data_IF_370712349900
#
_entry.id   IF_370712349900
#
_cell.length_a   1.000
_cell.length_b   1.000
_cell.length_c   1.000
_cell.angle_alpha   90.00
_cell.angle_beta   90.00
_cell.angle_gamma   90.00
#
_symmetry.space_group_name_H-M   'P 1'
#
loop_
_entity.id
_entity.type
_entity.pdbx_description
1 polymer ?
#
# COMPACT_ATOMS: atom_id res chain seq x y z
N UNK A 1 0.08 5.13 -10.01
CA UNK A 1 0.38 6.11 -9.12
C UNK A 1 2.23 5.97 -9.61
N UNK A 2 2.61 7.33 -9.99
CA UNK A 2 4.38 6.96 -10.37
C UNK A 2 5.03 6.91 -8.92
N UNK A 3 6.11 5.94 -8.79
CA UNK A 3 7.29 5.94 -7.67
C UNK A 3 8.80 5.99 -8.40
N UNK A 4 9.40 6.33 -8.01
CA UNK A 4 11.20 6.48 -8.41
C UNK A 4 11.82 5.42 -7.00
N UNK A 5 12.32 4.65 -7.58
CA UNK A 5 12.81 3.26 -6.34
C UNK A 5 14.50 3.00 -7.05
N UNK A 6 15.09 3.46 -6.25
CA UNK A 6 16.56 3.34 -6.58
C UNK A 6 16.56 3.43 -8.11
N UNK A 7 16.76 5.10 -8.62
CA UNK A 7 16.71 5.30 -9.81
C UNK A 7 15.90 4.99 -10.65
N UNK A 8 14.98 3.92 -10.95
CA UNK A 8 13.97 3.53 -11.22
C UNK A 8 12.82 3.81 -11.40
N UNK A 9 12.09 4.60 -12.28
CA UNK A 9 10.69 4.92 -12.39
C UNK A 9 9.74 3.42 -12.62
N UNK A 10 8.50 3.42 -11.86
CA UNK A 10 7.29 2.76 -11.63
C UNK A 10 6.11 3.55 -12.03
N UNK A 11 5.82 2.75 -12.33
CA UNK A 11 4.12 2.82 -12.16
C UNK A 11 3.17 1.95 -11.63
N UNK A 12 2.47 2.51 -10.30
CA UNK A 12 1.88 1.47 -9.50
C UNK A 12 0.54 1.48 -10.34
N UNK A 13 0.02 0.23 -10.28
CA UNK A 13 -1.21 -0.11 -10.71
C UNK A 13 -2.13 -1.06 -9.52
N UNK A 14 -3.70 -0.61 -9.84
CA UNK A 14 -4.43 -0.97 -8.59
C UNK A 14 -5.61 -1.95 -9.27
N UNK A 15 -4.99 -2.51 -9.89
CA UNK A 15 -6.36 -3.44 -10.88
C UNK A 15 -6.82 -4.91 -10.11
N UNK A 16 -7.30 -5.42 -10.95
CA UNK A 16 -7.34 -6.86 -9.91
C UNK A 16 -5.86 -7.73 -10.15
N UNK A 17 -5.13 -7.67 -10.78
CA UNK A 17 -3.60 -8.18 -10.56
C UNK A 17 -3.51 -7.53 -9.41
N UNK A 18 -3.47 -6.49 -9.06
CA UNK A 18 -2.94 -6.09 -7.66
C UNK A 18 -3.92 -6.61 -6.38
N UNK A 19 -5.16 -6.80 -6.26
CA UNK A 19 -5.85 -7.64 -5.82
C UNK A 19 -5.44 -9.28 -5.47
N UNK A 20 -4.86 -10.07 -6.60
CA UNK A 20 -5.09 -10.95 -6.48
C UNK A 20 -3.45 -11.31 -6.49
N UNK A 21 -2.31 -10.41 -6.39
CA UNK A 21 -1.08 -10.39 -5.87
C UNK A 21 -1.42 -10.35 -3.90
N UNK A 22 -1.68 -9.37 -3.90
CA UNK A 22 -1.80 -9.17 -2.55
C UNK A 22 -2.80 -10.40 -1.52
N UNK A 23 -3.78 -10.60 -2.40
CA UNK A 23 -3.96 -12.18 -1.71
C UNK A 23 -3.65 -13.37 -1.43
N UNK A 24 -2.48 -12.97 -2.71
CA UNK A 24 -1.88 -14.69 -3.05
C UNK A 24 -0.48 -14.66 -2.12
N UNK A 25 -0.59 -15.85 -1.02
CA UNK A 25 0.48 -15.96 -0.26
C UNK A 25 2.51 -15.87 -0.26
N UNK A 26 2.64 -15.74 -1.66
CA UNK A 26 3.80 -16.06 -1.99
C UNK A 26 4.44 -14.59 -1.71
N UNK A 27 3.11 -12.98 -1.75
CA UNK A 27 3.40 -11.90 -2.08
C UNK A 27 3.69 -10.87 -0.71
N UNK A 28 2.64 -11.77 0.13
CA UNK A 28 2.03 -11.49 1.75
C UNK A 28 3.29 -12.42 2.48
N UNK A 29 4.10 -11.84 3.46
CA UNK A 29 4.21 -12.81 4.25
C UNK A 29 3.35 -13.20 5.57
N UNK A 30 3.83 -13.70 6.23
CA UNK A 30 2.56 -14.32 7.28
C UNK A 30 2.25 -13.11 8.25
N UNK A 31 1.31 -12.65 8.45
CA UNK A 31 1.08 -11.83 9.99
C UNK A 31 1.15 -12.73 11.13
N UNK A 32 1.65 -12.56 12.12
CA UNK A 32 1.59 -13.45 13.34
C UNK A 32 0.72 -12.93 14.31
N UNK A 33 -0.75 -13.22 14.58
CA UNK A 33 -2.07 -13.00 15.12
C UNK A 33 -2.10 -13.96 15.97
N UNK A 34 -1.62 -13.74 17.10
CA UNK A 34 -1.71 -15.08 18.48
C UNK A 34 -1.39 -16.58 17.75
N UNK A 35 -0.15 -16.03 17.60
CA UNK A 35 0.49 -17.55 17.64
C UNK A 35 0.46 -17.86 16.22
N UNK A 36 -0.35 -17.71 15.22
CA UNK A 36 -0.62 -17.71 14.33
C UNK A 36 -0.19 -17.23 12.77
N UNK A 37 -0.05 -17.92 12.15
CA UNK A 37 0.71 -17.39 10.79
C UNK A 37 -0.33 -17.36 10.20
N UNK A 38 -1.23 -15.96 9.67
CA UNK A 38 -2.46 -15.48 8.72
C UNK A 38 -2.19 -15.02 7.41
N UNK A 39 -2.16 -15.51 6.57
CA UNK A 39 -2.13 -15.01 5.12
C UNK A 39 -3.02 -13.22 5.08
N UNK A 40 -2.04 -12.51 5.05
CA UNK A 40 -2.93 -11.22 5.12
C UNK A 40 -2.80 -10.43 3.90
N UNK A 41 -4.41 -11.03 3.65
CA UNK A 41 -5.03 -10.64 2.45
C UNK A 41 -5.72 -9.34 2.01
N UNK A 42 -5.96 -8.37 1.03
CA UNK A 42 -5.85 -7.01 0.40
C UNK A 42 -6.32 -6.09 1.33
N UNK A 43 -7.83 -7.04 2.23
CA UNK A 43 -8.63 -6.31 3.34
C UNK A 43 -7.80 -6.22 4.65
N UNK A 44 -7.02 -6.95 4.91
CA UNK A 44 -6.42 -7.04 6.04
C UNK A 44 -5.06 -5.95 6.00
N UNK A 45 -4.10 -6.25 4.98
CA UNK A 45 -2.74 -4.96 4.39
C UNK A 45 -3.22 -3.52 4.39
N UNK A 46 -4.76 -3.56 4.12
CA UNK A 46 -4.59 -2.39 3.78
C UNK A 46 -5.77 -1.56 5.15
N UNK A 47 -6.40 -2.20 5.42
CA UNK A 47 -6.97 -2.11 6.66
C UNK A 47 -6.35 -1.77 8.13
N UNK A 48 -4.96 -2.51 7.93
CA UNK A 48 -4.14 -2.03 8.75
C UNK A 48 -3.11 -1.32 8.69
N UNK A 49 -3.06 -0.66 7.46
CA UNK A 49 -2.23 0.24 6.72
C UNK A 49 -2.80 1.60 6.97
N UNK A 50 -4.92 1.34 7.06
CA UNK A 50 -5.32 2.29 7.25
C UNK A 50 -5.83 2.93 8.90
N UNK A 51 -5.51 2.19 9.67
CA UNK A 51 -5.65 1.90 10.99
C UNK A 51 -4.53 2.48 11.81
N UNK A 52 -3.61 1.80 11.43
CA UNK A 52 -2.29 2.44 11.95
C UNK A 52 -1.39 3.06 12.05
N UNK A 53 -1.66 3.37 10.40
CA UNK A 53 -0.80 4.07 9.71
C UNK A 53 0.98 3.63 9.68
N UNK A 54 0.92 2.63 10.33
CA UNK A 54 2.15 1.87 9.99
C UNK A 54 2.92 1.44 8.49
N UNK A 55 4.24 2.82 7.91
CA UNK A 55 4.33 2.33 7.06
C UNK A 55 4.89 0.93 6.37
N UNK A 56 5.29 0.02 7.63
CA UNK A 56 5.51 -1.52 7.50
C UNK A 56 4.61 -2.26 6.20
N UNK A 57 3.57 -1.53 5.80
CA UNK A 57 2.38 -2.17 5.51
C UNK A 57 2.48 -1.67 3.92
N UNK A 58 2.83 -0.39 3.78
CA UNK A 58 3.17 -0.31 2.54
C UNK A 58 4.38 -1.00 1.64
N UNK A 59 5.02 -1.72 1.95
CA UNK A 59 5.84 -3.01 1.32
C UNK A 59 5.07 -3.94 0.42
N UNK A 60 4.17 -4.77 1.04
CA UNK A 60 3.50 -5.67 0.44
C UNK A 60 2.29 -4.70 -0.79
N UNK A 61 2.22 -3.76 -0.28
CA UNK A 61 1.44 -2.75 -1.36
C UNK A 61 1.93 -2.46 -2.73
N UNK A 62 2.74 -1.98 -2.18
CA UNK A 62 3.98 -1.68 -3.62
C UNK A 62 4.22 -2.82 -4.08
N UNK A 63 4.94 -4.12 -3.72
CA UNK A 63 5.26 -5.16 -4.48
C UNK A 63 4.43 -5.19 -5.22
N UNK A 64 3.11 -5.93 -5.04
CA UNK A 64 1.51 -6.07 -5.53
C UNK A 64 1.21 -4.74 -6.84
N UNK A 65 1.19 -3.59 -6.47
CA UNK A 65 1.22 -2.55 -7.14
C UNK A 65 2.13 -2.87 -8.76
N UNK A 66 3.06 -3.26 -8.29
CA UNK A 66 4.18 -2.98 -9.01
C UNK A 66 4.55 -4.78 -10.19
N UNK A 67 3.09 -5.64 -9.29
CA UNK A 67 3.34 -6.89 -10.37
C UNK A 67 3.48 -7.12 -11.65
N UNK A 68 3.02 -6.01 -12.19
CA UNK A 68 2.75 -6.10 -14.06
C UNK A 68 4.07 -5.42 -14.26
N UNK A 69 4.88 -5.09 -13.93
CA UNK A 69 6.03 -4.61 -14.42
C UNK A 69 6.92 -5.52 -14.53
N UNK A 70 7.87 -5.63 -15.36
CA UNK A 70 8.77 -6.50 -16.08
C UNK A 70 9.97 -7.02 -14.53
N UNK A 71 10.65 -5.88 -13.68
CA UNK A 71 11.25 -6.08 -12.61
C UNK A 71 10.33 -5.46 -11.88
N UNK A 72 10.56 -6.22 -10.84
CA UNK A 72 9.88 -5.41 -9.33
C UNK A 72 10.85 -5.07 -8.36
N UNK A 73 10.84 -3.74 -7.36
CA UNK A 73 12.13 -4.44 -6.45
C UNK A 73 12.00 -4.73 -5.69
N UNK A 74 13.24 -5.49 -5.01
CA UNK A 74 13.50 -6.19 -3.65
C UNK A 74 12.91 -5.77 -2.34
N UNK A 75 12.44 -6.47 -1.49
CA UNK A 75 11.80 -5.71 -0.27
C UNK A 75 12.71 -4.60 0.74
N UNK A 76 14.11 -5.22 0.28
CA UNK A 76 15.12 -3.98 0.72
C UNK A 76 15.05 -2.79 0.11
N UNK A 77 15.07 -2.58 -1.13
CA UNK A 77 14.61 -1.64 -1.89
C UNK A 77 13.22 -0.82 -1.44
N UNK A 78 12.35 -1.23 -1.20
CA UNK A 78 11.62 -0.62 -1.50
C UNK A 78 11.30 0.21 0.26
N UNK A 79 11.64 -1.00 1.21
CA UNK A 79 12.50 -0.53 3.01
C UNK A 79 13.04 0.74 2.72
N UNK A 80 14.05 0.96 1.98
CA UNK A 80 15.12 2.04 1.99
C UNK A 80 14.30 2.87 1.57
N UNK A 81 13.55 2.91 0.37
CA UNK A 81 12.90 4.05 -0.02
C UNK A 81 11.64 4.31 0.79
N UNK A 82 11.00 3.78 1.61
CA UNK A 82 10.15 3.90 2.43
C UNK A 82 10.63 4.92 3.78
N UNK A 83 12.20 4.34 3.92
CA UNK A 83 12.64 4.95 5.42
C UNK A 83 13.19 6.30 3.99
N UNK A 84 13.23 6.22 3.25
CA UNK A 84 14.60 7.96 2.66
C UNK A 84 12.75 8.81 2.73
N UNK A 85 11.83 8.71 2.71
CA UNK A 85 10.58 9.61 2.70
C UNK A 85 10.91 10.66 3.83
N UNK A 86 11.02 12.03 3.22
CA UNK A 86 10.94 13.17 4.43
C UNK A 86 9.98 13.20 4.91
N UNK A 87 8.37 13.04 4.53
CA UNK A 87 7.53 12.68 5.46
C UNK A 87 6.66 11.48 5.04
N UNK A 88 7.18 10.34 6.00
CA UNK A 88 6.24 9.24 6.20
C UNK A 88 4.57 8.94 6.24
N UNK A 89 4.23 10.24 6.79
CA UNK A 89 3.22 10.24 7.19
C UNK A 89 2.27 10.78 5.72
N UNK A 90 2.88 11.88 5.31
CA UNK A 90 2.23 12.09 3.81
C UNK A 90 2.44 11.26 2.88
N UNK A 91 3.38 10.10 2.66
CA UNK A 91 3.48 9.27 1.65
C UNK A 91 2.55 8.22 2.24
N UNK A 92 1.94 7.51 3.30
CA UNK A 92 0.97 6.61 3.77
C UNK A 92 -0.21 7.39 3.36
N UNK A 93 -0.16 8.64 3.75
CA UNK A 93 -1.73 9.34 3.12
C UNK A 93 -2.13 9.04 1.57
N UNK A 94 -0.93 9.61 0.60
CA UNK A 94 -0.71 9.43 -0.37
C UNK A 94 -1.08 8.21 -1.00
N UNK A 95 -0.57 6.87 -0.72
CA UNK A 95 -1.22 5.71 -0.97
C UNK A 95 -2.65 5.47 -0.44
N UNK A 96 -2.91 5.44 0.80
CA UNK A 96 -4.40 5.31 1.03
C UNK A 96 -5.41 6.27 0.26
N UNK A 97 -5.10 7.25 -0.04
CA UNK A 97 -5.96 8.05 -0.99
C UNK A 97 -5.62 8.04 -2.69
N UNK A 98 -5.17 7.12 -2.84
CA UNK A 98 -5.07 6.44 -4.52
C UNK A 98 -5.47 5.11 -4.05
N UNK A 99 -5.37 4.27 -3.29
CA UNK A 99 -6.36 2.84 -2.74
C UNK A 99 -7.88 3.13 -2.49
N UNK A 100 -8.07 4.22 -2.20
CA UNK A 100 -9.33 4.94 -1.97
C UNK A 100 -10.17 4.76 -3.26
N UNK A 101 -9.60 6.04 -4.16
CA UNK A 101 -10.13 6.26 -5.68
C UNK A 101 -10.41 4.71 -6.59
N UNK A 102 -9.93 3.65 -5.76
CA UNK A 102 -9.88 2.35 -6.47
C UNK A 102 -11.17 1.97 -6.17
N UNK A 103 -11.97 1.65 -7.23
CA UNK A 103 -13.88 1.29 -7.47
C UNK A 103 -13.68 0.06 -6.61
N UNK A 104 -12.91 -1.25 -6.85
CA UNK A 104 -12.73 -2.70 -6.31
C UNK A 104 -12.74 -2.73 -4.58
N UNK A 105 -11.67 -1.33 -4.79
CA UNK A 105 -11.26 -1.25 -2.99
C UNK A 105 -12.46 -0.62 -2.11
N UNK A 106 -13.43 0.08 -2.33
CA UNK A 106 -14.34 1.02 -2.06
C UNK A 106 -15.61 0.18 -1.27
N UNK A 107 -15.37 -1.42 -1.38
CA UNK A 107 -16.79 -2.22 -1.02
C UNK A 107 -16.15 -2.97 0.14
N UNK A 108 -14.80 -3.34 0.00
CA UNK A 108 -13.53 -4.53 0.34
C UNK A 108 -12.46 -3.90 1.53
N UNK A 109 -12.58 -2.35 2.08
CA UNK A 109 -12.12 -2.14 2.88
C UNK A 109 -13.14 -0.72 3.32
N UNK A 110 -12.89 -0.51 5.12
CA UNK A 110 -13.99 0.46 5.64
C UNK A 110 -12.83 1.89 5.60
N UNK A 111 -13.18 2.53 4.21
CA UNK A 111 -12.75 3.98 4.89
C UNK A 111 -13.45 5.27 5.51
N UNK A 112 -14.29 4.77 5.75
CA UNK A 112 -15.19 6.01 7.28
C UNK A 112 -14.23 5.95 7.83
N UNK A 113 -13.60 4.85 8.18
CA UNK A 113 -12.61 4.47 9.35
C UNK A 113 -11.16 5.50 9.20
N UNK A 114 -10.97 5.58 7.97
CA UNK A 114 -9.83 6.67 7.05
C UNK A 114 -9.77 8.12 6.72
N UNK A 115 -11.84 8.43 6.98
CA UNK A 115 -11.80 9.66 6.71
C UNK A 115 -11.45 10.52 7.70
N UNK A 116 -11.33 10.37 8.89
CA UNK A 116 -10.98 11.01 10.19
C UNK A 116 -9.90 11.96 10.21
N UNK A 117 -8.44 11.95 9.64
CA UNK A 117 -7.38 11.90 9.74
C UNK A 117 -7.19 13.01 8.33
N UNK A 118 -8.00 12.76 7.03
CA UNK A 118 -7.26 13.10 5.58
C UNK A 118 -7.46 14.25 5.09
N UNK A 119 -8.41 15.40 5.73
CA UNK A 119 -8.91 16.54 5.53
C UNK A 119 -7.45 17.43 4.58
N UNK A 120 -6.38 17.59 5.34
CA UNK A 120 -5.16 18.62 4.48
C UNK A 120 -4.62 17.71 3.89
N UNK A 121 -4.57 16.43 3.81
CA UNK A 121 -3.24 15.74 2.46
C UNK A 121 -4.44 16.05 1.02
N UNK A 122 -5.71 15.50 1.34
CA UNK A 122 -6.92 15.86 0.35
C UNK A 122 -6.15 17.21 -0.26
N UNK A 123 -6.55 18.30 0.53
CA UNK A 123 -6.23 19.79 -0.45
C UNK A 123 -4.66 19.78 -0.81
N UNK A 124 -3.92 19.29 -0.48
CA UNK A 124 -2.27 19.46 -0.75
C UNK A 124 -2.35 18.22 -2.60
N UNK A 125 -2.90 17.58 -2.19
CA UNK A 125 -2.99 16.34 -3.82
C UNK A 125 -3.99 17.15 -5.04
N UNK A 126 -5.33 17.52 -4.41
CA UNK A 126 -5.85 18.31 -5.75
C UNK A 126 -6.02 19.59 -5.54
N UNK A 127 -5.00 20.10 -5.16
CA UNK A 127 -5.36 21.66 -5.36
C UNK A 127 -3.43 22.00 -6.65
#
# INVERSE_FOLDING_TARGET
MKLTINGKDYTAYFGLDFIEALDSNEMVGTVSYNGMDVAVGTTMVIGLLADTRNPKYLVPIIKAALNTEDSIPTDVEIKKWIESQENLKNTVDAFLLNLQKVNLLQEMVNWKSVKIQNKEALKMFLG
#
